data_IF_369263513949
#
_entry.id   IF_369263513949
#
_cell.length_a   1.000
_cell.length_b   1.000
_cell.length_c   1.000
_cell.angle_alpha   90.00
_cell.angle_beta   90.00
_cell.angle_gamma   90.00
#
_symmetry.space_group_name_H-M   'P 1'
#
loop_
_entity.id
_entity.type
_entity.pdbx_description
1 polymer ?
#
# COMPACT_ATOMS: atom_id res chain seq x y z
N UNK A 1 33.46 -5.27 -16.71
CA UNK A 1 32.14 -4.47 -16.76
C UNK A 1 31.43 -4.31 -15.33
N UNK A 2 31.76 -3.67 -14.74
CA UNK A 2 31.28 -3.20 -13.35
C UNK A 2 29.34 -3.53 -13.05
N UNK A 3 29.05 -4.29 -13.00
CA UNK A 3 27.57 -4.71 -12.90
C UNK A 3 26.82 -3.49 -11.67
N UNK A 4 26.23 -2.85 -12.49
CA UNK A 4 25.02 -1.71 -11.24
C UNK A 4 24.39 -3.07 -10.72
N UNK A 5 24.49 -3.22 -8.88
CA UNK A 5 23.81 -4.67 -8.71
C UNK A 5 22.10 -3.70 -8.97
N UNK A 6 21.24 -5.17 -8.63
CA UNK A 6 20.01 -4.45 -8.94
C UNK A 6 19.49 -3.71 -7.95
N UNK A 7 18.25 -3.49 -8.17
CA UNK A 7 17.74 -2.00 -7.54
C UNK A 7 17.23 -2.77 -6.11
N UNK A 8 17.23 -3.80 -5.52
CA UNK A 8 16.75 -4.57 -4.71
C UNK A 8 18.48 -4.18 -3.35
N UNK A 9 19.29 -4.49 -4.34
CA UNK A 9 20.69 -3.93 -3.34
C UNK A 9 20.91 -2.90 -3.47
N UNK A 10 20.51 -2.17 -4.15
CA UNK A 10 20.92 -0.53 -3.98
C UNK A 10 20.06 -0.23 -2.95
N UNK A 11 18.92 -0.65 -2.89
CA UNK A 11 17.78 0.12 -1.65
C UNK A 11 18.43 -0.99 -0.59
N UNK A 12 18.89 -1.95 -0.01
CA UNK A 12 19.04 -2.33 0.70
C UNK A 12 20.73 -2.07 1.20
N UNK A 13 21.51 -1.59 0.35
CA UNK A 13 22.75 -1.11 1.02
C UNK A 13 22.37 0.08 1.69
N UNK A 14 21.29 0.75 1.67
CA UNK A 14 20.88 2.21 2.02
C UNK A 14 19.66 2.18 3.52
N UNK A 15 18.77 1.20 3.37
CA UNK A 15 17.72 1.03 4.46
C UNK A 15 17.64 -0.76 4.68
N UNK A 16 17.84 -1.06 5.84
CA UNK A 16 17.35 -2.13 6.27
C UNK A 16 16.08 -2.50 6.21
N UNK A 17 15.52 -3.71 4.83
CA UNK A 17 14.19 -4.32 4.33
C UNK A 17 13.69 -4.96 5.07
N UNK A 18 12.25 -5.18 5.73
CA UNK A 18 11.13 -5.69 6.09
C UNK A 18 9.79 -5.71 5.08
N UNK A 19 9.63 -7.11 4.62
CA UNK A 19 8.56 -7.10 3.80
C UNK A 19 7.18 -7.75 4.87
N UNK A 20 6.17 -7.26 4.64
CA UNK A 20 4.75 -7.54 4.87
C UNK A 20 4.87 -9.20 4.57
N UNK A 21 4.61 -9.99 5.74
CA UNK A 21 4.70 -11.41 6.21
C UNK A 21 3.31 -11.79 5.15
N UNK A 22 2.83 -13.03 4.48
CA UNK A 22 1.64 -13.30 4.02
C UNK A 22 0.65 -13.99 4.80
N UNK A 23 1.05 -14.22 6.28
CA UNK A 23 0.23 -14.30 7.58
C UNK A 23 0.10 -13.17 8.31
N UNK A 24 -1.38 -13.47 8.71
CA UNK A 24 -1.48 -12.43 9.32
C UNK A 24 -0.73 -12.54 10.74
N UNK A 25 -0.47 -13.82 11.27
CA UNK A 25 0.19 -14.24 12.65
C UNK A 25 1.54 -13.56 12.80
N UNK A 26 2.36 -13.11 11.57
CA UNK A 26 3.49 -12.91 11.70
C UNK A 26 3.54 -11.35 12.01
N UNK A 27 2.75 -10.92 11.11
CA UNK A 27 2.55 -9.50 10.60
C UNK A 27 3.12 -8.40 12.57
N UNK A 28 2.62 -9.03 13.57
CA UNK A 28 3.28 -8.40 14.50
C UNK A 28 4.93 -8.12 14.66
N UNK A 29 5.55 -9.65 14.87
CA UNK A 29 6.87 -9.71 14.74
C UNK A 29 7.52 -9.06 13.37
N UNK A 30 7.05 -8.79 12.36
CA UNK A 30 7.48 -7.84 11.29
C UNK A 30 7.84 -6.61 11.82
N UNK A 31 6.44 -5.98 12.23
CA UNK A 31 6.83 -5.02 13.06
C UNK A 31 7.78 -4.40 14.21
N UNK A 32 7.81 -5.60 14.82
CA UNK A 32 8.83 -5.37 15.78
C UNK A 32 10.10 -5.52 15.22
N UNK A 33 10.39 -6.11 14.18
CA UNK A 33 11.75 -6.34 13.64
C UNK A 33 11.49 -4.87 13.07
N UNK A 34 10.88 -4.05 12.20
CA UNK A 34 11.27 -2.51 11.56
C UNK A 34 11.71 -1.98 12.34
N UNK A 35 10.86 -1.82 13.93
CA UNK A 35 11.15 -0.61 15.08
C UNK A 35 12.89 -1.62 15.63
N UNK A 36 12.50 -2.56 15.81
CA UNK A 36 14.21 -2.93 16.24
C UNK A 36 15.34 -2.54 15.05
N UNK A 37 15.24 -2.50 13.39
CA UNK A 37 16.01 -2.15 12.89
C UNK A 37 16.28 -0.49 13.10
N UNK A 38 15.21 0.07 12.89
CA UNK A 38 15.21 1.78 13.15
C UNK A 38 16.11 2.27 14.13
N UNK A 39 16.11 1.41 15.02
CA UNK A 39 16.80 1.81 15.99
C UNK A 39 18.48 1.31 16.40
N UNK A 40 18.62 0.53 15.17
CA UNK A 40 19.92 -0.30 15.27
C UNK A 40 20.53 0.84 14.36
N UNK A 41 21.77 1.19 15.43
CA UNK A 41 23.48 2.16 15.14
C UNK A 41 23.71 1.69 13.48
N UNK A 42 23.72 0.31 13.01
CA UNK A 42 24.99 -0.18 12.31
C UNK A 42 23.89 0.16 11.31
N UNK A 43 22.71 0.37 10.85
CA UNK A 43 21.65 0.82 9.45
C UNK A 43 21.69 2.31 9.41
N UNK A 44 21.47 2.71 8.76
CA UNK A 44 20.68 4.45 7.68
C UNK A 44 19.19 4.32 8.07
N UNK A 45 18.83 3.91 8.67
CA UNK A 45 17.16 3.14 9.27
C UNK A 45 17.06 2.05 8.31
N UNK A 46 15.38 1.95 8.26
CA UNK A 46 14.82 0.83 7.84
C UNK A 46 13.88 1.37 6.81
N UNK A 47 12.98 0.18 6.02
CA UNK A 47 12.31 0.51 4.99
C UNK A 47 11.35 -0.94 4.72
N UNK A 48 9.95 -0.37 5.06
CA UNK A 48 8.63 -1.46 5.23
C UNK A 48 8.23 -1.61 3.82
N UNK A 49 8.46 -2.97 3.07
CA UNK A 49 7.43 -2.90 2.09
C UNK A 49 5.82 -3.84 2.15
N UNK A 50 5.02 -3.25 1.84
CA UNK A 50 3.73 -3.40 2.04
C UNK A 50 3.06 -3.47 0.86
N UNK A 51 1.93 -3.95 1.25
CA UNK A 51 0.97 -4.48 0.01
C UNK A 51 -0.31 -3.35 0.46
N UNK A 52 -0.75 -2.39 -0.73
CA UNK A 52 -2.02 -2.12 -0.19
C UNK A 52 -3.28 -2.80 0.30
N UNK A 53 -3.96 -2.32 1.11
CA UNK A 53 -5.45 -2.94 1.09
C UNK A 53 -5.12 -4.42 2.13
N UNK A 54 -3.42 -4.71 2.17
CA UNK A 54 -2.89 -5.54 3.16
C UNK A 54 -2.94 -5.17 4.51
N UNK A 55 -2.38 -6.14 5.40
CA UNK A 55 -2.71 -6.01 7.17
C UNK A 55 -1.85 -4.25 7.12
N UNK A 56 -0.92 -4.14 7.07
CA UNK A 56 0.03 -2.78 7.28
C UNK A 56 -1.90 -1.36 7.01
N UNK A 57 -2.31 -1.85 6.15
CA UNK A 57 -3.40 -0.66 5.88
C UNK A 57 -4.73 -0.71 6.40
N UNK A 58 -4.98 -1.27 7.59
CA UNK A 58 -6.09 -1.55 8.38
C UNK A 58 -5.64 -1.13 9.69
N UNK A 59 -4.79 -0.53 10.26
CA UNK A 59 -4.59 -0.21 11.44
C UNK A 59 -3.55 -0.39 12.42
N UNK A 60 -2.38 0.26 11.36
CA UNK A 60 -0.49 0.46 11.90
C UNK A 60 -0.53 1.92 11.70
N UNK A 61 -0.82 2.52 13.10
CA UNK A 61 0.13 3.90 12.85
C UNK A 61 1.85 3.86 13.12
N UNK A 62 2.23 4.67 12.09
CA UNK A 62 3.57 5.24 11.75
C UNK A 62 3.92 6.35 12.55
N UNK A 63 3.79 6.26 13.88
CA UNK A 63 4.07 7.46 14.52
C UNK A 63 5.89 8.05 14.50
N UNK A 64 6.12 9.36 14.75
CA UNK A 64 7.43 9.52 14.74
C UNK A 64 8.57 9.40 13.77
N UNK A 65 9.65 8.89 14.18
CA UNK A 65 10.31 8.12 12.86
C UNK A 65 10.41 7.16 12.24
N UNK A 66 9.44 6.40 12.62
CA UNK A 66 8.53 5.03 11.81
C UNK A 66 7.97 5.62 10.60
N UNK A 67 7.66 6.83 10.38
CA UNK A 67 6.74 7.16 8.76
C UNK A 67 7.10 8.36 8.51
N UNK A 68 8.65 8.63 8.15
CA UNK A 68 8.89 9.64 7.42
C UNK A 68 8.58 9.38 5.89
N UNK A 69 8.22 9.01 5.38
CA UNK A 69 7.69 8.54 4.09
C UNK A 69 7.17 7.99 3.27
N UNK A 70 6.06 8.06 3.01
CA UNK A 70 4.96 6.74 2.19
C UNK A 70 5.19 6.95 0.96
N UNK A 71 6.00 5.64 -0.13
CA UNK A 71 5.79 5.77 -1.33
C UNK A 71 4.71 5.11 -2.14
N UNK A 72 3.96 4.99 -3.04
CA UNK A 72 3.26 4.25 -3.43
C UNK A 72 3.45 4.03 -4.68
N UNK A 73 3.54 2.75 -4.97
CA UNK A 73 3.79 2.34 -6.46
C UNK A 73 2.48 1.88 -7.39
N UNK A 74 2.60 3.12 -8.33
CA UNK A 74 1.07 2.87 -9.09
C UNK A 74 -0.40 3.35 -8.19
N UNK A 75 -1.36 3.02 -8.61
CA UNK A 75 -2.88 3.42 -8.09
C UNK A 75 -3.29 1.89 -7.78
N UNK A 76 -4.22 2.19 -5.79
CA UNK A 76 -4.38 0.84 -5.76
C UNK A 76 -5.94 0.40 -6.06
N UNK A 77 -6.00 -0.05 -7.37
CA UNK A 77 -7.48 -0.54 -7.93
C UNK A 77 -7.88 -1.62 -6.87
N UNK A 78 -9.44 -1.46 -6.98
CA UNK A 78 -10.19 -2.96 -6.42
C UNK A 78 -9.78 -4.01 -7.79
N UNK A 79 -9.78 -4.82 -7.21
CA UNK A 79 -9.81 -6.29 -7.84
C UNK A 79 -11.23 -5.91 -9.56
N UNK A 80 -10.93 -5.63 -10.58
CA UNK A 80 -11.77 -5.62 -11.63
C UNK A 80 -13.00 -6.48 -11.87
N UNK A 81 -12.63 -7.85 -12.01
CA UNK A 81 -12.89 -8.88 -11.69
C UNK A 81 -13.94 -9.52 -10.33
N UNK A 82 -13.80 -8.57 -9.77
CA UNK A 82 -14.89 -8.89 -8.14
C UNK A 82 -16.13 -8.44 -8.61
N UNK A 83 -17.31 -9.64 -8.29
CA UNK A 83 -18.27 -9.50 -8.70
C UNK A 83 -19.50 -7.61 -8.03
N UNK A 84 -18.79 -8.05 -6.46
CA UNK A 84 -19.74 -6.40 -5.90
C UNK A 84 -18.57 -5.12 -6.91
N UNK A 85 -17.36 -5.23 -6.95
CA UNK A 85 -16.77 -4.54 -7.79
C UNK A 85 -17.57 -4.16 -9.58
N UNK A 86 -17.39 -4.93 -10.26
CA UNK A 86 -18.68 -5.08 -11.50
C UNK A 86 -19.81 -4.12 -10.92
N UNK A 87 -20.67 -4.78 -10.27
CA UNK A 87 -22.15 -4.82 -10.00
C UNK A 87 -21.79 -3.20 -9.41
N UNK A 88 -20.65 -2.64 -8.46
CA UNK A 88 -20.92 -0.95 -8.36
C UNK A 88 -20.92 -0.23 -9.31
N UNK A 89 -20.00 -0.61 -10.10
CA UNK A 89 -19.32 0.01 -11.55
C UNK A 89 -20.42 -0.07 -12.25
N UNK A 90 -20.88 -0.87 -12.82
CA UNK A 90 -22.21 -0.65 -13.69
C UNK A 90 -23.60 0.22 -13.21
N UNK A 91 -23.94 0.33 -12.32
CA UNK A 91 -24.72 0.89 -11.18
C UNK A 91 -24.21 2.27 -11.37
N UNK A 92 -23.05 2.78 -11.14
CA UNK A 92 -22.50 4.32 -10.89
C UNK A 92 -22.40 4.55 -11.84
N UNK A 93 -22.11 3.82 -13.60
CA UNK A 93 -21.78 4.32 -14.78
C UNK A 93 -23.18 4.79 -15.47
N UNK A 94 -24.40 3.72 -14.95
CA UNK A 94 -25.83 3.82 -15.66
C UNK A 94 -26.45 5.33 -15.20
N UNK A 95 -25.67 5.58 -13.65
CA UNK A 95 -26.61 7.20 -12.86
C UNK A 95 -25.46 8.09 -13.77
N UNK A 96 -24.11 7.68 -13.66
CA UNK A 96 -23.21 9.27 -14.52
C UNK A 96 -23.79 9.34 -15.78
N UNK A 97 -24.76 8.37 -16.46
CA UNK A 97 -25.31 8.40 -18.12
C UNK A 97 -26.66 9.80 -17.65
N UNK A 98 -27.23 9.06 -17.30
CA UNK A 98 -28.71 9.50 -16.87
C UNK A 98 -28.21 11.66 -16.60
N UNK A 99 -27.74 11.43 -15.84
CA UNK A 99 -26.86 13.13 -15.27
C UNK A 99 -26.50 13.42 -16.32
N UNK A 100 -25.40 12.80 -17.05
CA UNK A 100 -24.75 13.63 -18.46
C UNK A 100 -26.04 14.17 -19.36
N UNK A 101 -26.81 13.07 -19.30
CA UNK A 101 -27.98 13.27 -20.61
C UNK A 101 -29.04 14.55 -19.90
N UNK A 102 -28.82 15.12 -18.76
CA UNK A 102 -29.83 16.59 -18.82
C UNK A 102 -31.62 15.56 -17.49
N UNK A 103 -31.40 14.38 -17.81
CA UNK A 103 -32.22 13.74 -17.11
C UNK A 103 -32.06 13.81 -15.52
N UNK A 104 -31.74 15.45 -15.00
CA UNK A 104 -31.32 15.54 -13.27
C UNK A 104 -33.44 14.81 -13.30
N UNK A 105 -33.43 14.12 -12.07
CA UNK A 105 -34.45 14.05 -11.61
C UNK A 105 -35.11 14.87 -11.29
N UNK A 106 -36.04 15.38 -11.43
CA UNK A 106 -37.16 16.00 -11.13
C UNK A 106 -38.11 15.18 -10.00
N UNK A 107 -38.37 14.67 -9.44
CA UNK A 107 -38.81 13.88 -8.38
C UNK A 107 -38.97 13.75 -6.70
N UNK A 108 -39.65 14.46 -6.34
CA UNK A 108 -40.21 14.96 -4.54
C UNK A 108 -38.91 14.38 -3.79
#
# INVERSE_FOLDING_TARGET
AGGVGSTWERITRHKAPVVEPRESAAFGAAIEEFRAKLDDPATQGAVFFAVCRGKVSEGLDFSDRAGRAVVITGIPYAVKNDPKVRLKRDVLDEEARLIASGGGLAGE
#
